data_IF_837404300763
#
_entry.id   IF_837404300763
#
_cell.length_a   1.000
_cell.length_b   1.000
_cell.length_c   1.000
_cell.angle_alpha   90.00
_cell.angle_beta   90.00
_cell.angle_gamma   90.00
#
_symmetry.space_group_name_H-M   'P 1'
#
loop_
_entity.id
_entity.type
_entity.pdbx_description
1 polymer ?
#
# COMPACT_ATOMS: atom_id res chain seq x y z
N UNK A 1 33.01 48.72 -12.85
CA UNK A 1 32.18 47.47 -12.91
C UNK A 1 31.66 47.24 -11.55
N UNK A 2 30.47 46.92 -11.41
CA UNK A 2 30.01 46.85 -10.01
C UNK A 2 29.72 45.47 -10.13
N UNK A 3 29.72 44.47 -9.24
CA UNK A 3 29.24 43.48 -9.05
C UNK A 3 27.77 42.98 -8.94
N UNK A 4 27.00 42.46 -9.50
CA UNK A 4 25.78 42.54 -9.12
C UNK A 4 25.34 41.65 -7.69
N UNK A 5 25.00 42.17 -6.60
CA UNK A 5 24.06 42.05 -5.13
C UNK A 5 23.52 40.52 -5.33
N UNK A 6 24.17 39.24 -4.92
CA UNK A 6 23.23 38.22 -5.25
C UNK A 6 21.94 39.05 -4.07
N UNK A 7 20.46 38.56 -4.59
CA UNK A 7 19.22 39.08 -3.66
C UNK A 7 18.95 37.44 -3.35
N UNK A 8 19.12 37.64 -2.03
CA UNK A 8 18.35 36.67 -1.08
C UNK A 8 16.86 36.35 -1.23
N UNK A 9 17.01 35.39 -1.55
CA UNK A 9 15.78 34.70 -1.26
C UNK A 9 15.05 34.86 -0.17
N UNK A 10 13.69 35.31 0.30
CA UNK A 10 13.15 35.41 1.52
C UNK A 10 12.17 34.20 1.75
N UNK A 11 13.06 33.33 2.66
CA UNK A 11 12.79 32.53 3.49
C UNK A 11 11.20 32.85 3.62
N UNK A 12 10.55 31.94 3.43
CA UNK A 12 8.91 32.32 3.96
C UNK A 12 8.68 32.08 5.92
N UNK A 13 8.26 32.93 6.15
CA UNK A 13 8.21 32.98 7.77
C UNK A 13 6.89 32.24 8.20
N UNK A 14 6.66 30.74 8.30
CA UNK A 14 5.98 30.04 8.71
C UNK A 14 6.25 28.87 8.65
N UNK A 15 5.96 28.42 10.13
CA UNK A 15 5.88 26.88 10.58
C UNK A 15 5.39 26.01 10.10
N UNK A 16 5.95 25.10 9.19
CA UNK A 16 4.99 23.77 8.33
C UNK A 16 3.98 23.37 9.45
N UNK A 17 3.06 23.03 9.14
CA UNK A 17 2.16 22.14 9.79
C UNK A 17 2.83 20.98 10.56
N UNK A 18 2.13 20.29 12.05
CA UNK A 18 2.70 19.35 12.07
C UNK A 18 2.59 18.37 10.99
N UNK A 19 3.03 16.88 10.99
CA UNK A 19 3.17 16.24 10.16
C UNK A 19 2.56 16.42 8.15
N UNK A 20 3.16 17.66 8.30
CA UNK A 20 2.77 18.45 6.93
C UNK A 20 1.79 18.47 6.76
N UNK A 21 0.03 18.55 7.41
CA UNK A 21 -1.23 18.25 6.85
C UNK A 21 -1.31 19.46 6.54
N UNK A 22 -2.32 19.23 5.16
CA UNK A 22 -2.63 20.18 3.91
C UNK A 22 -1.35 21.05 3.32
N UNK A 23 -0.34 20.09 3.41
CA UNK A 23 1.11 20.91 2.59
C UNK A 23 1.01 20.18 1.61
N UNK A 24 0.85 20.87 0.40
CA UNK A 24 1.04 20.37 -1.42
C UNK A 24 2.51 20.40 -1.64
N UNK A 25 3.34 19.13 -1.61
CA UNK A 25 4.29 18.74 -1.68
C UNK A 25 4.89 19.04 -3.28
N UNK A 26 3.91 18.55 -3.80
CA UNK A 26 3.50 18.46 -5.66
C UNK A 26 2.43 17.92 -6.29
N UNK A 27 2.30 18.18 -7.43
CA UNK A 27 1.36 17.57 -8.30
C UNK A 27 1.17 16.19 -8.77
N UNK A 28 -0.11 15.14 -9.23
CA UNK A 28 0.03 14.29 -9.60
C UNK A 28 -1.24 14.16 -10.56
N UNK A 29 -1.18 13.22 -11.79
CA UNK A 29 -2.19 12.56 -12.39
C UNK A 29 -2.65 11.37 -11.91
N UNK A 30 -2.19 10.82 -11.20
CA UNK A 30 -2.50 9.26 -10.64
C UNK A 30 -3.65 9.20 -9.74
N UNK A 31 -3.77 10.13 -9.03
CA UNK A 31 -5.34 10.20 -8.43
C UNK A 31 -5.08 11.07 -7.33
N UNK A 32 -6.69 11.34 -6.65
CA UNK A 32 -6.59 12.09 -5.35
C UNK A 32 -7.84 11.02 -4.55
N UNK A 33 -7.61 11.46 -2.98
CA UNK A 33 -8.57 11.45 -2.56
C UNK A 33 -9.67 12.37 -1.81
N UNK A 34 -10.45 12.45 -1.98
CA UNK A 34 -11.66 13.43 -1.98
C UNK A 34 -12.64 12.93 -0.12
N UNK A 35 -11.87 12.91 1.06
CA UNK A 35 -12.41 12.65 2.61
C UNK A 35 -13.43 13.10 2.90
N UNK A 36 -14.20 14.22 2.61
CA UNK A 36 -15.33 14.98 2.90
C UNK A 36 -16.27 13.88 2.23
N UNK A 37 -15.95 14.17 0.42
CA UNK A 37 -17.11 13.25 -0.47
C UNK A 37 -17.24 11.79 0.27
N UNK A 38 -15.77 11.11 0.53
CA UNK A 38 -16.22 9.56 0.70
C UNK A 38 -15.94 9.04 -0.64
N UNK A 39 -14.84 9.37 -1.63
CA UNK A 39 -14.55 9.33 -2.39
C UNK A 39 -12.99 9.21 -2.68
N UNK A 40 -12.36 8.21 -4.07
CA UNK A 40 -10.83 8.26 -3.98
C UNK A 40 -10.87 7.91 -5.71
N UNK A 41 -10.04 8.43 -6.80
CA UNK A 41 -9.81 8.11 -7.64
C UNK A 41 -8.59 7.45 -8.02
N UNK A 42 -8.63 6.70 -9.23
CA UNK A 42 -7.43 6.75 -10.11
C UNK A 42 -7.75 6.98 -11.46
N UNK A 43 -6.79 8.14 -12.01
CA UNK A 43 -6.88 8.62 -13.22
C UNK A 43 -7.99 9.90 -13.16
N UNK A 44 -9.17 9.39 -13.97
CA UNK A 44 -10.60 9.93 -14.08
C UNK A 44 -11.69 9.01 -13.13
N UNK A 45 -10.74 7.47 -12.97
CA UNK A 45 -12.17 6.79 -12.46
C UNK A 45 -12.05 6.64 -11.36
N UNK A 46 -13.45 6.34 -11.21
CA UNK A 46 -13.63 5.80 -9.53
C UNK A 46 -13.13 4.64 -9.15
N UNK A 47 -11.92 4.71 -8.25
CA UNK A 47 -11.19 3.44 -7.93
C UNK A 47 -12.52 2.72 -7.19
N UNK A 48 -13.46 2.77 -6.54
CA UNK A 48 -14.59 1.76 -5.96
C UNK A 48 -15.17 0.70 -7.69
N UNK A 49 -15.24 1.39 -8.73
CA UNK A 49 -16.06 1.22 -9.78
C UNK A 49 -14.78 0.15 -10.68
N UNK A 50 -13.85 0.79 -10.70
CA UNK A 50 -12.27 0.09 -11.13
C UNK A 50 -12.26 -1.43 -10.36
N UNK A 51 -12.79 -1.54 -8.82
CA UNK A 51 -12.40 -2.87 -8.10
C UNK A 51 -13.95 -3.42 -7.90
N UNK A 52 -14.88 -3.08 -8.78
CA UNK A 52 -16.11 -3.87 -9.26
C UNK A 52 -16.07 -4.27 -10.27
N UNK A 53 -15.44 -3.78 -10.98
CA UNK A 53 -15.37 -4.11 -13.06
C UNK A 53 -14.13 -4.15 -13.57
N UNK A 54 -12.64 -4.42 -13.24
CA UNK A 54 -11.72 -4.42 -13.58
C UNK A 54 -10.70 -5.54 -12.98
N UNK A 55 -9.54 -5.90 -13.42
CA UNK A 55 -8.39 -6.90 -13.46
C UNK A 55 -7.07 -5.43 -12.29
N UNK A 56 -6.76 -6.19 -11.55
CA UNK A 56 -5.51 -5.43 -11.31
C UNK A 56 -4.42 -4.81 -12.35
N UNK A 57 -4.20 -5.94 -13.44
CA UNK A 57 -3.63 -5.76 -14.57
C UNK A 57 -4.28 -4.73 -15.28
N UNK A 58 -5.98 -4.52 -15.63
CA UNK A 58 -6.45 -3.30 -15.88
C UNK A 58 -5.96 -1.92 -15.33
N UNK A 59 -5.72 -2.41 -14.10
CA UNK A 59 -5.70 -0.50 -13.31
C UNK A 59 -3.89 -0.46 -13.14
N UNK A 60 -3.44 -1.40 -13.14
CA UNK A 60 -1.60 -1.51 -13.13
C UNK A 60 -1.25 -0.88 -14.77
N UNK A 61 -2.46 -1.03 -16.05
CA UNK A 61 -1.59 -0.52 -16.95
C UNK A 61 -2.38 0.75 -16.95
N UNK A 62 -3.54 1.23 -16.45
CA UNK A 62 -4.08 2.55 -16.45
C UNK A 62 -3.18 3.18 -15.70
N UNK A 63 -2.75 3.48 -14.49
CA UNK A 63 -1.58 3.92 -14.17
C UNK A 63 -0.31 4.66 -14.51
N UNK A 64 0.12 3.34 -15.16
CA UNK A 64 1.93 3.25 -15.67
C UNK A 64 1.42 3.88 -17.23
N UNK A 65 0.16 3.43 -18.11
CA UNK A 65 -0.01 4.10 -19.38
C UNK A 65 -0.78 5.36 -19.30
N UNK A 66 -1.54 5.31 -18.42
CA UNK A 66 -2.54 6.76 -19.01
C UNK A 66 -4.27 6.12 -19.28
N UNK A 67 -4.19 5.22 -19.89
CA UNK A 67 -5.71 4.96 -20.09
C UNK A 67 -6.42 3.34 -19.67
N UNK A 68 -7.25 3.23 -19.64
CA UNK A 68 -7.91 1.27 -19.55
C UNK A 68 -7.36 1.29 -20.65
N UNK A 69 -6.61 -0.49 -20.84
CA UNK A 69 -6.48 -0.73 -21.75
C UNK A 69 -7.58 -1.60 -22.50
N UNK A 70 -7.86 -1.72 -23.94
CA UNK A 70 -8.10 -2.60 -24.76
C UNK A 70 -8.08 -4.01 -24.70
N UNK A 71 -9.15 -4.98 -24.88
CA UNK A 71 -8.75 -6.53 -24.91
C UNK A 71 -7.45 -7.07 -25.52
N UNK A 72 -7.14 -6.29 -26.51
CA UNK A 72 -5.84 -6.88 -27.04
C UNK A 72 -4.18 -5.83 -26.64
N UNK A 73 -4.63 -4.81 -25.84
CA UNK A 73 -3.73 -4.04 -25.02
C UNK A 73 -3.44 -4.97 -23.60
N UNK A 74 -4.90 -5.41 -23.04
CA UNK A 74 -4.63 -5.87 -21.96
C UNK A 74 -3.73 -7.63 -21.59
N UNK A 75 -4.42 -8.05 -23.11
CA UNK A 75 -3.51 -9.33 -23.48
C UNK A 75 -1.97 -8.95 -24.07
N UNK A 76 -1.97 -8.17 -24.35
CA UNK A 76 -0.45 -8.04 -24.23
C UNK A 76 0.67 -7.69 -23.19
N UNK A 77 -0.10 -6.96 -22.51
CA UNK A 77 0.32 -6.35 -21.02
C UNK A 77 0.64 -7.54 -20.17
N UNK A 78 -0.65 -8.41 -20.44
CA UNK A 78 -0.44 -9.47 -19.78
C UNK A 78 0.76 -10.87 -19.98
N UNK A 79 1.15 -10.70 -21.25
CA UNK A 79 2.35 -11.36 -21.79
C UNK A 79 3.75 -10.84 -21.74
N UNK A 80 3.60 -9.45 -21.20
CA UNK A 80 4.78 -8.51 -20.51
C UNK A 80 5.62 -9.09 -19.73
N UNK A 81 4.28 -8.81 -18.92
CA UNK A 81 4.52 -9.15 -17.33
C UNK A 81 4.81 -10.44 -16.99
N UNK A 82 4.46 -11.52 -17.45
CA UNK A 82 4.18 -12.99 -16.90
C UNK A 82 6.09 -13.43 -17.12
N UNK A 83 6.92 -13.05 -17.88
CA UNK A 83 7.91 -13.45 -17.61
C UNK A 83 8.84 -12.52 -16.19
N UNK A 84 8.58 -11.85 -16.04
CA UNK A 84 8.84 -10.69 -15.02
C UNK A 84 8.44 -11.54 -13.90
N UNK A 85 7.76 -11.82 -13.72
CA UNK A 85 7.02 -12.55 -12.35
C UNK A 85 8.07 -13.96 -11.80
N UNK A 86 8.87 -13.98 -12.73
CA UNK A 86 9.39 -15.09 -12.13
C UNK A 86 10.82 -15.19 -10.95
N UNK A 87 10.93 -15.16 -10.17
CA UNK A 87 12.13 -15.66 -9.42
C UNK A 87 13.43 -15.49 -10.09
N UNK A 88 14.92 -15.01 -10.24
CA UNK A 88 15.98 -14.98 -10.68
C UNK A 88 16.71 -16.50 -9.20
N UNK A 89 17.57 -17.10 -10.09
CA UNK A 89 18.44 -17.91 -9.09
C UNK A 89 19.04 -17.09 -7.83
N UNK A 90 19.44 -16.06 -7.46
CA UNK A 90 20.25 -15.52 -6.61
C UNK A 90 18.83 -14.92 -5.59
N UNK A 91 17.67 -14.80 -5.66
CA UNK A 91 16.70 -14.78 -4.71
C UNK A 91 16.36 -15.98 -4.31
N UNK A 92 16.15 -17.02 -4.81
CA UNK A 92 16.14 -18.44 -4.66
C UNK A 92 17.05 -18.76 -3.08
N UNK A 93 18.06 -18.35 -3.45
CA UNK A 93 19.36 -18.95 -2.44
C UNK A 93 19.43 -18.53 -1.44
N UNK A 94 18.62 -16.96 -1.23
CA UNK A 94 18.52 -16.19 -0.28
C UNK A 94 17.48 -16.36 0.24
N UNK A 95 16.43 -17.01 -0.10
CA UNK A 95 15.22 -17.36 0.81
C UNK A 95 15.23 -17.85 2.06
N UNK A 96 15.60 -19.24 2.46
CA UNK A 96 16.22 -19.65 3.88
C UNK A 96 16.60 -18.60 4.58
N UNK A 97 17.99 -17.67 4.18
CA UNK A 97 17.90 -16.80 4.94
C UNK A 97 17.40 -15.38 5.67
N UNK A 98 16.65 -15.50 4.56
CA UNK A 98 15.33 -14.18 5.01
C UNK A 98 13.73 -14.19 5.37
N UNK A 99 13.56 -15.50 5.62
CA UNK A 99 12.08 -16.27 5.96
C UNK A 99 11.87 -16.37 7.08
N UNK A 100 13.35 -16.02 7.78
CA UNK A 100 13.02 -15.85 9.78
C UNK A 100 12.74 -14.69 9.86
N UNK A 101 12.77 -13.61 9.00
CA UNK A 101 12.21 -11.73 9.81
C UNK A 101 10.41 -12.06 9.36
N UNK A 102 10.51 -10.62 9.20
CA UNK A 102 8.92 -10.35 8.81
C UNK A 102 9.12 -10.19 7.42
N UNK A 103 7.89 -10.72 6.85
CA UNK A 103 7.96 -10.77 5.27
C UNK A 103 8.17 -9.38 4.99
N UNK A 104 7.89 -7.87 5.04
CA UNK A 104 8.47 -7.09 4.77
C UNK A 104 9.45 -6.67 4.78
N UNK A 105 10.39 -7.04 5.97
CA UNK A 105 11.75 -7.56 5.92
C UNK A 105 12.14 -7.85 4.71
N UNK A 106 11.97 -9.20 4.80
CA UNK A 106 12.85 -10.05 3.54
C UNK A 106 12.02 -9.36 2.25
N UNK A 107 10.99 -8.85 1.55
CA UNK A 107 10.62 -8.75 0.54
C UNK A 107 12.25 -7.16 0.32
N UNK A 108 12.09 -6.44 1.20
CA UNK A 108 12.73 -5.35 1.55
C UNK A 108 14.68 -5.92 1.32
N UNK A 109 15.15 -6.69 1.61
CA UNK A 109 16.51 -7.04 1.77
C UNK A 109 16.30 -8.02 0.24
N UNK A 110 15.50 -8.70 -0.50
CA UNK A 110 15.24 -9.63 -1.79
C UNK A 110 15.57 -8.06 -3.14
N UNK A 111 14.59 -7.13 -2.47
CA UNK A 111 14.83 -6.36 -3.84
C UNK A 111 15.92 -5.40 -3.55
N UNK A 112 16.41 -5.46 -2.58
CA UNK A 112 17.75 -4.46 -2.85
C UNK A 112 18.80 -5.07 -3.80
N UNK A 113 18.89 -7.09 -3.15
CA UNK A 113 19.61 -7.70 -3.82
C UNK A 113 19.77 -7.86 -5.26
N UNK A 114 18.07 -7.97 -5.70
CA UNK A 114 17.60 -8.08 -6.92
C UNK A 114 18.08 -6.60 -7.91
N UNK A 115 18.46 -5.59 -7.43
CA UNK A 115 18.32 -4.20 -7.84
C UNK A 115 20.09 -4.30 -8.31
N UNK A 116 21.02 -4.95 -7.06
CA UNK A 116 22.11 -4.86 -7.45
C UNK A 116 22.53 -6.03 -8.18
N UNK A 117 21.99 -7.01 -8.21
CA UNK A 117 22.02 -8.36 -8.95
C UNK A 117 22.06 -8.32 -11.32
N UNK A 118 20.54 -7.01 -10.78
CA UNK A 118 20.34 -6.70 -12.26
C UNK A 118 20.94 -5.23 -12.75
N UNK A 119 21.92 -5.09 -11.97
CA UNK A 119 22.45 -3.44 -12.31
C UNK A 119 21.29 -2.57 -12.70
N UNK A 120 20.43 -2.04 -11.65
CA UNK A 120 19.77 -1.37 -11.29
C UNK A 120 20.42 -0.16 -11.88
N UNK A 121 20.00 1.42 -12.04
CA UNK A 121 21.00 1.95 -12.75
C UNK A 121 19.88 3.62 -12.00
N UNK A 122 20.52 4.77 -11.69
CA UNK A 122 19.64 5.54 -11.76
C UNK A 122 18.90 6.08 -12.76
N UNK A 123 17.30 6.63 -12.25
CA UNK A 123 16.17 6.91 -13.20
C UNK A 123 16.67 8.36 -13.81
N UNK A 124 17.79 8.91 -13.62
CA UNK A 124 18.38 9.94 -14.22
C UNK A 124 18.67 9.67 -15.50
N UNK A 125 19.60 8.86 -15.50
CA UNK A 125 20.10 7.84 -16.63
C UNK A 125 19.67 6.92 -17.48
N UNK A 126 18.43 6.97 -17.44
CA UNK A 126 17.32 6.02 -18.07
C UNK A 126 16.52 6.98 -18.85
N UNK A 127 16.04 6.33 -20.26
CA UNK A 127 14.95 6.73 -20.73
C UNK A 127 13.80 6.53 -20.24
N UNK A 128 12.30 6.86 -20.73
CA UNK A 128 10.92 6.72 -19.87
C UNK A 128 10.63 5.34 -20.25
N UNK A 129 10.73 4.50 -21.33
CA UNK A 129 11.05 3.00 -21.82
C UNK A 129 11.39 2.37 -20.95
N UNK A 130 12.66 2.99 -20.92
CA UNK A 130 13.81 1.80 -19.55
C UNK A 130 12.96 1.37 -18.30
N UNK A 131 12.73 3.26 -17.51
CA UNK A 131 12.46 3.92 -16.46
C UNK A 131 11.04 2.40 -16.28
N UNK A 132 10.32 2.55 -17.09
CA UNK A 132 8.96 2.01 -17.34
C UNK A 132 8.93 0.45 -16.79
N UNK A 133 10.36 0.06 -17.59
CA UNK A 133 10.65 -1.75 -17.62
C UNK A 133 10.85 -2.18 -16.32
N UNK A 134 11.66 -1.22 -15.55
CA UNK A 134 12.54 -1.32 -14.52
C UNK A 134 11.23 -1.54 -13.33
N UNK A 135 10.14 -0.45 -13.38
CA UNK A 135 9.11 -0.43 -12.43
C UNK A 135 7.95 -1.45 -13.08
N UNK A 136 7.63 -2.31 -14.13
CA UNK A 136 7.03 -3.73 -14.03
C UNK A 136 8.03 -4.48 -13.44
N UNK A 137 9.12 -4.70 -13.82
CA UNK A 137 9.97 -5.91 -13.31
C UNK A 137 9.59 -6.13 -11.76
N UNK A 138 9.81 -4.94 -10.76
CA UNK A 138 9.75 -4.41 -9.32
C UNK A 138 7.92 -5.47 -9.07
N UNK A 139 7.03 -4.37 -9.75
CA UNK A 139 5.49 -4.80 -9.61
C UNK A 139 5.70 -6.59 -9.50
N UNK A 140 5.99 -6.61 -10.93
CA UNK A 140 5.33 -8.32 -11.05
C UNK A 140 6.41 -9.10 -10.26
N UNK A 141 7.57 -8.94 -9.92
CA UNK A 141 8.07 -9.74 -8.76
C UNK A 141 8.17 -9.64 -7.42
N UNK A 142 7.77 -8.65 -6.77
CA UNK A 142 7.40 -8.63 -5.51
C UNK A 142 6.36 -9.26 -4.89
N UNK A 143 5.11 -9.70 -5.82
CA UNK A 143 4.13 -10.69 -5.36
C UNK A 143 5.06 -12.29 -4.74
N UNK A 144 6.11 -12.71 -5.97
CA UNK A 144 6.12 -14.16 -6.23
C UNK A 144 7.34 -13.96 -4.90
N UNK A 145 7.99 -12.81 -4.85
CA UNK A 145 9.09 -12.62 -3.45
C UNK A 145 8.46 -13.19 -1.92
N UNK A 146 7.49 -12.38 -1.72
CA UNK A 146 6.40 -12.49 -0.42
C UNK A 146 6.00 -13.94 -0.30
N UNK A 147 5.22 -14.28 -1.41
CA UNK A 147 4.64 -15.76 -1.62
C UNK A 147 5.85 -16.65 -1.24
N UNK A 148 7.06 -16.69 -1.89
CA UNK A 148 7.94 -17.73 -1.81
C UNK A 148 8.95 -17.02 -0.57
N UNK A 149 8.82 -16.03 0.58
CA UNK A 149 9.03 -16.15 1.65
C UNK A 149 8.41 -16.50 2.60
N UNK A 150 7.11 -16.82 2.22
CA UNK A 150 5.85 -17.52 3.40
C UNK A 150 6.07 -18.84 3.21
N UNK A 151 6.46 -19.47 1.59
CA UNK A 151 6.09 -21.33 1.57
C UNK A 151 7.38 -21.65 2.04
N UNK A 152 8.76 -20.55 2.17
CA UNK A 152 10.12 -21.26 2.76
C UNK A 152 10.12 -21.14 4.26
N UNK A 153 9.36 -20.13 5.02
CA UNK A 153 8.97 -20.09 6.32
C UNK A 153 8.14 -21.26 7.43
N UNK A 154 7.29 -21.68 6.10
CA UNK A 154 6.18 -22.59 6.49
C UNK A 154 6.57 -24.12 6.16
N UNK A 155 8.30 -24.41 5.66
CA UNK A 155 8.71 -25.11 4.90
C UNK A 155 8.02 -25.90 3.75
N UNK A 156 7.09 -25.39 3.39
CA UNK A 156 6.20 -25.49 1.99
C UNK A 156 7.40 -25.76 0.55
N UNK A 157 7.17 -26.30 -0.60
CA UNK A 157 7.86 -26.17 -1.83
C UNK A 157 7.00 -24.56 -1.95
N UNK A 158 8.46 -24.09 -3.09
CA UNK A 158 7.88 -22.91 -3.75
C UNK A 158 7.07 -22.64 -4.90
N UNK A 159 5.92 -22.19 -5.02
CA UNK A 159 5.08 -22.33 -6.40
C UNK A 159 5.41 -21.25 -7.23
N UNK A 160 5.46 -21.48 -8.70
CA UNK A 160 5.94 -20.41 -9.56
C UNK A 160 4.45 -20.18 -10.08
N UNK A 161 4.51 -18.66 -10.32
CA UNK A 161 3.25 -18.26 -11.19
C UNK A 161 2.90 -18.80 -12.16
N UNK A 162 1.99 -19.09 -12.43
CA UNK A 162 0.87 -19.33 -13.50
C UNK A 162 1.05 -18.15 -14.94
N UNK A 163 0.87 -18.14 -16.26
CA UNK A 163 0.81 -16.79 -16.79
C UNK A 163 -0.66 -16.95 -17.28
N UNK A 164 -1.48 -18.10 -17.26
CA UNK A 164 -3.08 -17.99 -17.18
C UNK A 164 -3.90 -17.52 -16.39
N UNK A 165 -3.27 -16.99 -15.28
CA UNK A 165 -3.84 -16.69 -14.14
C UNK A 165 -3.39 -15.29 -14.13
N UNK A 166 -4.79 -14.30 -13.31
CA UNK A 166 -4.34 -13.08 -13.15
C UNK A 166 -3.69 -12.41 -11.77
N UNK A 167 -3.49 -11.59 -11.31
CA UNK A 167 -2.69 -11.00 -10.51
C UNK A 167 -2.92 -11.67 -9.20
N UNK A 168 -4.49 -11.32 -9.13
CA UNK A 168 -5.33 -12.05 -7.70
C UNK A 168 -5.26 -13.35 -7.43
N UNK A 169 -5.60 -14.20 -8.92
CA UNK A 169 -5.24 -15.68 -8.81
C UNK A 169 -4.41 -15.93 -8.82
N UNK A 170 -3.42 -15.84 -9.21
CA UNK A 170 -2.05 -16.10 -9.16
C UNK A 170 -1.45 -15.93 -7.72
N UNK A 171 -1.92 -14.37 -7.08
CA UNK A 171 -1.53 -14.20 -5.70
C UNK A 171 -1.60 -15.81 -4.42
N UNK A 172 -2.99 -16.13 -5.13
CA UNK A 172 -3.66 -17.25 -4.17
C UNK A 172 -3.14 -18.55 -4.46
N UNK A 173 -3.21 -18.58 -5.63
CA UNK A 173 -2.48 -19.75 -5.81
C UNK A 173 -0.59 -19.67 -5.83
N UNK A 174 -0.02 -18.89 -5.87
CA UNK A 174 1.17 -19.25 -5.13
C UNK A 174 1.32 -19.19 -3.72
N UNK A 175 0.56 -18.68 -2.76
CA UNK A 175 0.31 -18.92 -1.16
C UNK A 175 0.39 -20.40 -0.75
N UNK A 176 -1.02 -20.99 -1.84
CA UNK A 176 -1.84 -22.24 -1.38
C UNK A 176 -0.87 -23.42 -2.51
N UNK A 177 -0.58 -23.07 -3.71
CA UNK A 177 -0.49 -24.52 -4.12
C UNK A 177 -1.51 -25.26 -5.02
N UNK A 178 -2.67 -24.59 -4.96
CA UNK A 178 -3.94 -24.77 -5.15
C UNK A 178 -4.96 -23.93 -5.93
N UNK A 179 -5.64 -24.04 -6.84
CA UNK A 179 -6.71 -23.33 -7.66
C UNK A 179 -7.63 -22.74 -6.39
N UNK A 180 -7.85 -21.25 -6.72
CA UNK A 180 -8.40 -21.05 -5.46
C UNK A 180 -10.41 -21.01 -6.24
N UNK A 181 -11.60 -20.58 -5.25
CA UNK A 181 -12.59 -20.26 -6.04
C UNK A 181 -12.52 -19.11 -6.53
N UNK A 182 -13.04 -19.00 -7.60
CA UNK A 182 -13.66 -17.56 -7.93
C UNK A 182 -14.20 -16.56 -7.16
N UNK A 183 -15.12 -17.34 -6.24
CA UNK A 183 -15.34 -16.20 -5.16
C UNK A 183 -14.37 -15.30 -4.46
N UNK A 184 -13.48 -16.25 -3.87
CA UNK A 184 -12.33 -15.98 -3.59
C UNK A 184 -11.04 -15.28 -4.36
N UNK A 185 -11.31 -15.41 -5.68
CA UNK A 185 -10.21 -14.47 -6.52
C UNK A 185 -11.24 -13.34 -7.06
N UNK A 186 -12.67 -13.15 -6.79
CA UNK A 186 -13.31 -12.33 -7.35
C UNK A 186 -12.86 -10.45 -5.83
N UNK A 187 -12.89 -11.82 -4.74
CA UNK A 187 -12.83 -10.71 -3.39
C UNK A 187 -11.27 -10.30 -3.05
N UNK A 188 -10.00 -11.24 -3.17
CA UNK A 188 -9.13 -10.88 -3.04
C UNK A 188 -8.86 -9.49 -4.45
N UNK A 189 -9.24 -9.83 -5.44
CA UNK A 189 -9.18 -8.49 -6.99
C UNK A 189 -9.75 -7.55 -6.49
N UNK A 190 -10.99 -7.68 -5.58
CA UNK A 190 -11.50 -5.97 -5.31
C UNK A 190 -10.95 -5.51 -4.34
N UNK A 191 -10.35 -6.21 -3.23
CA UNK A 191 -9.08 -5.64 -2.24
C UNK A 191 -7.86 -5.28 -2.57
N UNK A 192 -7.26 -6.08 -4.06
CA UNK A 192 -5.90 -5.59 -4.13
C UNK A 192 -6.38 -4.43 -5.13
N UNK A 193 -7.05 -4.25 -6.04
CA UNK A 193 -7.84 -2.88 -6.82
C UNK A 193 -7.93 -1.86 -5.92
N UNK A 194 -8.48 -2.11 -4.81
CA UNK A 194 -8.95 -0.83 -4.00
C UNK A 194 -8.14 -0.38 -3.17
N UNK A 195 -6.94 -1.36 -3.12
CA UNK A 195 -5.42 -0.53 -3.09
C UNK A 195 -4.39 -0.08 -2.95
N UNK A 196 -4.73 -0.37 -4.72
CA UNK A 196 -3.37 -0.41 -5.43
C UNK A 196 -2.61 1.27 -5.12
N UNK A 197 -3.29 2.19 -4.88
CA UNK A 197 -2.93 3.72 -4.43
C UNK A 197 -4.18 4.28 -3.35
N UNK A 198 -3.50 5.12 -3.04
CA UNK A 198 -4.34 6.00 -1.89
C UNK A 198 -4.09 7.42 -1.80
N UNK A 199 -3.94 8.33 -2.82
CA UNK A 199 -2.73 9.54 -2.67
C UNK A 199 -1.37 9.77 -2.05
N UNK A 200 -1.61 11.14 -1.26
CA UNK A 200 0.32 11.02 -0.75
C UNK A 200 0.22 10.96 0.35
N UNK A 201 0.06 9.32 0.58
CA UNK A 201 0.33 8.63 2.00
C UNK A 201 2.23 8.63 2.08
N UNK A 202 2.59 8.84 3.65
CA UNK A 202 3.84 8.03 3.91
C UNK A 202 4.73 7.65 2.86
N UNK A 203 4.37 6.53 2.56
CA UNK A 203 5.14 5.64 1.61
C UNK A 203 5.25 5.93 0.73
N UNK A 204 3.80 6.42 -0.77
CA UNK A 204 4.25 7.42 -1.51
C UNK A 204 4.63 8.35 -1.64
N UNK A 205 5.26 9.27 -0.28
CA UNK A 205 5.99 10.20 -0.26
C UNK A 205 7.30 10.26 0.03
N UNK A 206 7.55 9.23 0.84
CA UNK A 206 9.07 8.62 0.81
C UNK A 206 9.18 8.06 -0.71
N UNK A 207 8.69 7.24 -1.47
CA UNK A 207 9.20 6.60 -2.66
C UNK A 207 9.41 7.77 -3.88
N UNK A 208 8.17 8.99 -3.38
CA UNK A 208 8.56 10.01 -4.61
C UNK A 208 10.08 11.14 -4.26
N UNK A 209 9.99 11.10 -2.49
CA UNK A 209 11.62 11.62 -2.41
C UNK A 209 12.73 11.02 -2.81
N UNK A 210 12.62 10.05 -2.55
CA UNK A 210 14.22 8.69 -2.84
C UNK A 210 14.32 9.27 -4.57
N UNK A 211 12.95 8.77 -5.56
CA UNK A 211 12.91 8.80 -6.97
C UNK A 211 13.17 9.98 -7.19
N UNK A 212 13.33 11.76 -6.70
CA UNK A 212 13.44 12.92 -7.15
C UNK A 212 14.90 13.19 -6.63
N UNK A 213 15.45 12.27 -6.17
CA UNK A 213 17.33 12.74 -5.94
C UNK A 213 17.73 11.77 -7.47
N UNK A 214 17.32 11.40 -8.28
CA UNK A 214 17.39 10.54 -9.63
C UNK A 214 17.86 9.26 -9.12
N UNK A 215 17.72 8.62 -8.10
CA UNK A 215 17.93 6.74 -7.31
C UNK A 215 17.17 5.93 -8.35
N UNK A 216 17.38 4.88 -8.59
CA UNK A 216 17.18 3.78 -9.08
C UNK A 216 15.66 3.81 -8.64
N UNK A 217 14.63 2.76 -9.36
CA UNK A 217 13.37 2.62 -8.89
C UNK A 217 13.70 1.55 -7.30
N UNK A 218 14.15 0.54 -7.71
CA UNK A 218 14.58 -0.67 -6.82
C UNK A 218 14.60 0.23 -5.75
N UNK A 219 16.04 1.66 -5.08
CA UNK A 219 16.05 1.95 -3.73
C UNK A 219 14.91 2.97 -4.02
N UNK A 220 14.17 3.66 -4.77
CA UNK A 220 12.57 4.12 -4.05
C UNK A 220 11.30 3.31 -3.64
N UNK A 221 11.38 2.37 -3.96
CA UNK A 221 10.27 1.44 -3.89
C UNK A 221 10.81 0.54 -1.92
N UNK A 222 12.09 0.04 -1.82
CA UNK A 222 12.72 -0.24 -0.99
C UNK A 222 12.70 0.79 0.28
N UNK A 223 12.66 2.29 -0.24
CA UNK A 223 12.61 3.19 1.04
C UNK A 223 10.70 3.30 0.73
N UNK A 224 9.96 3.17 0.11
CA UNK A 224 8.49 2.80 0.44
C UNK A 224 7.99 1.79 1.35
N UNK A 225 8.63 0.72 1.13
CA UNK A 225 8.52 -0.56 2.01
C UNK A 225 8.41 -0.14 3.25
N UNK A 226 10.53 0.36 3.96
CA UNK A 226 10.73 0.74 4.74
C UNK A 226 9.57 1.57 5.28
N UNK A 227 9.10 2.56 5.03
CA UNK A 227 7.80 3.70 5.19
C UNK A 227 6.52 2.98 5.90
N UNK A 228 6.20 1.98 4.68
CA UNK A 228 4.96 1.06 5.00
C UNK A 228 5.22 -0.20 6.00
N UNK A 229 6.17 -0.64 6.30
CA UNK A 229 6.39 -1.42 7.49
C UNK A 229 5.98 -1.01 8.77
N UNK A 230 6.28 0.69 8.89
CA UNK A 230 5.70 1.44 10.15
C UNK A 230 4.40 1.00 10.62
N UNK A 231 4.53 1.11 12.27
CA UNK A 231 2.94 0.72 12.91
C UNK A 231 1.72 1.20 13.06
N UNK A 232 2.55 2.15 12.24
CA UNK A 232 1.17 4.10 12.21
C UNK A 232 0.84 4.02 10.73
N UNK A 233 0.85 3.37 9.63
CA UNK A 233 0.89 3.11 8.29
C UNK A 233 0.54 1.53 7.91
N UNK A 234 1.05 0.70 7.57
CA UNK A 234 0.72 -0.50 6.61
C UNK A 234 0.48 -1.69 7.32
N UNK A 235 0.61 -1.56 9.10
CA UNK A 235 0.71 -2.82 9.49
C UNK A 235 -0.40 -2.74 10.85
N UNK A 236 -1.93 -2.78 9.80
CA UNK A 236 -3.27 -2.39 10.93
C UNK A 236 -4.64 -3.72 10.57
N UNK A 237 -4.20 -4.40 9.14
CA UNK A 237 -5.29 -5.52 8.95
C UNK A 237 -5.53 -6.20 9.89
N UNK A 238 -4.29 -7.45 10.65
CA UNK A 238 -4.29 -8.00 11.29
C UNK A 238 -4.63 -7.97 12.80
N UNK A 239 -4.33 -6.67 13.11
CA UNK A 239 -4.99 -5.84 14.41
C UNK A 239 -6.55 -5.89 14.16
N UNK A 240 -6.83 -5.02 13.35
CA UNK A 240 -8.17 -5.04 13.46
C UNK A 240 -9.08 -6.61 13.20
N UNK A 241 -8.61 -7.61 13.04
CA UNK A 241 -9.40 -8.99 12.96
C UNK A 241 -9.04 -9.46 13.92
N UNK A 242 -7.88 -9.38 15.20
CA UNK A 242 -7.97 -9.79 16.86
C UNK A 242 -8.96 -8.96 17.08
N UNK A 243 -8.86 -7.42 16.99
CA UNK A 243 -9.89 -7.16 17.87
C UNK A 243 -11.28 -7.73 17.47
N UNK A 244 -12.11 -7.98 15.85
CA UNK A 244 -13.15 -8.36 16.11
C UNK A 244 -13.08 -10.37 16.97
N UNK A 245 -11.90 -10.99 17.00
CA UNK A 245 -12.23 -12.46 17.92
C UNK A 245 -12.23 -11.73 19.28
N UNK A 246 -11.60 -10.87 20.03
CA UNK A 246 -11.60 -10.44 21.37
C UNK A 246 -12.75 -9.78 21.70
N UNK A 247 -13.41 -9.29 20.72
CA UNK A 247 -14.89 -9.23 21.33
C UNK A 247 -15.77 -10.11 20.73
N UNK A 248 -15.86 -10.84 20.18
CA UNK A 248 -16.15 -12.54 19.93
C UNK A 248 -17.73 -12.75 19.51
N UNK A 249 -18.63 -11.31 20.37
CA UNK A 249 -19.79 -11.56 20.42
C UNK A 249 -20.17 -9.80 20.35
N UNK A 250 -21.11 -9.76 19.61
CA UNK A 250 -21.96 -7.85 19.30
C UNK A 250 -22.03 -7.37 20.78
N UNK A 251 -22.51 -8.20 21.72
CA UNK A 251 -23.10 -7.31 23.07
C UNK A 251 -22.01 -7.14 23.96
N UNK A 252 -20.57 -7.50 23.47
CA UNK A 252 -19.58 -6.91 24.11
C UNK A 252 -18.81 -6.05 23.61
N UNK A 253 -19.01 -5.42 22.42
CA UNK A 253 -18.63 -4.78 21.77
C UNK A 253 -18.56 -3.40 22.55
N UNK A 254 -19.75 -2.99 23.27
CA UNK A 254 -19.61 -1.42 23.66
C UNK A 254 -19.18 -1.59 24.90
N UNK A 255 -18.65 -2.56 25.44
CA UNK A 255 -17.79 -2.70 26.98
C UNK A 255 -16.26 -2.53 26.62
N UNK A 256 -16.35 -3.68 25.58
CA UNK A 256 -14.48 -3.55 24.63
C UNK A 256 -14.37 -2.35 24.42
N UNK A 257 -14.81 -1.19 23.66
CA UNK A 257 -14.70 -0.15 23.09
C UNK A 257 -14.26 0.80 24.91
N UNK A 258 -15.34 0.75 25.20
CA UNK A 258 -14.78 1.63 26.81
C UNK A 258 -13.55 1.27 27.36
N UNK A 259 -13.18 -0.22 27.78
CA UNK A 259 -12.18 -0.62 28.12
C UNK A 259 -11.36 -0.28 27.84
N UNK A 260 -10.77 -0.41 25.82
CA UNK A 260 -9.61 0.28 25.16
C UNK A 260 -9.49 2.11 25.36
N UNK A 261 -10.89 2.51 25.24
CA UNK A 261 -10.53 4.19 25.46
C UNK A 261 -10.38 4.19 27.00
N UNK A 262 -10.70 3.39 27.71
CA UNK A 262 -10.06 3.69 29.29
C UNK A 262 -8.48 3.78 29.77
N UNK A 263 -7.97 2.67 28.80
CA UNK A 263 -6.73 2.74 28.93
C UNK A 263 -5.80 3.14 27.78
N UNK A 264 -6.51 4.21 27.15
CA UNK A 264 -5.73 5.26 26.00
C UNK A 264 -5.36 4.46 25.01
N UNK A 265 -5.92 3.10 24.63
CA UNK A 265 -5.87 2.32 23.28
C UNK A 265 -6.51 3.12 22.34
N UNK A 266 -6.13 2.83 20.95
CA UNK A 266 -6.92 2.95 19.87
C UNK A 266 -8.30 1.76 19.53
N UNK A 267 -8.90 1.67 18.81
CA UNK A 267 -9.87 1.16 18.55
C UNK A 267 -9.69 0.61 17.28
N UNK A 268 -8.59 -0.46 16.67
CA UNK A 268 -8.15 -1.04 15.96
C UNK A 268 -9.32 -1.43 14.35
N UNK A 269 -9.22 -0.40 13.32
CA UNK A 269 -9.95 -0.45 12.14
C UNK A 269 -10.74 0.20 12.24
N UNK A 270 -10.89 1.51 13.30
CA UNK A 270 -11.96 2.15 13.55
C UNK A 270 -11.58 3.38 13.27
N UNK A 271 -12.16 4.54 12.30
CA UNK A 271 -11.26 5.78 12.30
C UNK A 271 -10.71 5.99 10.93
N UNK A 272 -10.51 6.91 10.78
CA UNK A 272 -9.71 7.38 9.58
C UNK A 272 -9.23 8.97 9.65
N UNK A 273 -7.41 8.97 8.86
CA UNK A 273 -6.97 10.03 8.75
C UNK A 273 -7.08 11.04 7.74
N UNK A 274 -7.80 10.69 6.64
CA UNK A 274 -8.37 11.10 5.55
C UNK A 274 -10.02 11.53 5.55
N UNK A 275 -10.15 10.42 5.67
CA UNK A 275 -12.04 10.41 5.22
C UNK A 275 -12.48 10.99 6.65
N UNK A 276 -13.74 12.08 6.81
CA UNK A 276 -15.07 12.45 7.75
C UNK A 276 -15.87 11.75 7.65
N UNK A 277 -16.37 11.02 6.17
CA UNK A 277 -17.55 10.13 5.94
C UNK A 277 -16.99 8.35 6.19
N UNK A 278 -17.45 7.71 6.03
CA UNK A 278 -17.22 6.08 5.74
C UNK A 278 -16.30 6.35 4.62
N UNK A 279 -15.33 5.35 4.97
CA UNK A 279 -14.30 4.80 3.90
C UNK A 279 -14.73 4.34 2.75
N UNK A 280 -14.43 4.56 1.59
CA UNK A 280 -15.30 3.76 0.74
C UNK A 280 -14.77 2.47 0.49
N UNK A 281 -13.73 2.07 0.77
CA UNK A 281 -13.08 0.80 0.60
C UNK A 281 -13.49 -0.42 1.70
N UNK A 282 -13.58 0.33 3.04
CA UNK A 282 -14.41 -0.16 3.87
C UNK A 282 -16.03 -0.87 3.33
N UNK A 283 -16.37 0.24 2.94
CA UNK A 283 -17.94 -0.15 2.12
C UNK A 283 -17.99 -0.99 1.25
N UNK A 284 -16.87 -1.34 0.31
CA UNK A 284 -16.78 -2.32 -0.73
C UNK A 284 -16.29 -3.48 -0.84
N UNK A 285 -15.47 -3.90 0.99
CA UNK A 285 -14.98 -4.99 1.46
C UNK A 285 -15.84 -5.07 2.26
N UNK A 286 -16.70 -4.77 2.92
CA UNK A 286 -18.12 -5.09 3.53
C UNK A 286 -18.89 -5.70 2.76
N UNK A 287 -19.40 -5.10 1.64
CA UNK A 287 -19.74 -5.93 0.55
C UNK A 287 -19.45 -7.10 -0.15
N UNK A 288 -18.25 -7.43 0.08
CA UNK A 288 -17.77 -8.60 -0.72
C UNK A 288 -17.70 -9.87 0.58
N UNK A 289 -16.99 -9.05 2.11
CA UNK A 289 -17.48 -9.86 3.17
C UNK A 289 -18.93 -10.70 3.31
N UNK A 290 -20.07 -9.82 2.85
CA UNK A 290 -21.25 -10.40 3.08
C UNK A 290 -21.70 -11.61 1.34
N UNK A 291 -21.19 -10.77 0.63
CA UNK A 291 -21.08 -12.06 -0.71
C UNK A 291 -20.55 -13.49 -0.36
N UNK A 292 -19.31 -13.07 0.26
CA UNK A 292 -18.44 -14.76 0.53
C UNK A 292 -19.39 -15.35 1.38
N UNK A 293 -20.07 -14.60 2.42
CA UNK A 293 -20.85 -15.29 3.53
C UNK A 293 -20.32 -15.73 4.73
N UNK A 294 -20.95 -16.80 5.59
CA UNK A 294 -20.38 -17.43 7.39
C UNK A 294 -20.32 -16.79 8.06
N UNK A 295 -20.17 -17.26 9.06
CA UNK A 295 -20.58 -16.27 9.97
C UNK A 295 -19.90 -15.54 10.77
N UNK A 296 -18.41 -15.03 9.98
CA UNK A 296 -17.44 -14.32 10.02
C UNK A 296 -17.38 -12.79 10.11
N UNK A 297 -18.50 -12.92 8.88
CA UNK A 297 -18.83 -11.66 7.91
C UNK A 297 -20.19 -10.78 8.55
N UNK A 298 -21.05 -12.30 9.08
CA UNK A 298 -21.82 -11.67 9.77
C UNK A 298 -21.74 -11.07 11.37
N UNK A 299 -20.83 -11.82 11.77
CA UNK A 299 -20.33 -11.46 13.40
C UNK A 299 -19.08 -9.54 12.85
N UNK A 300 -18.46 -9.79 11.84
CA UNK A 300 -18.14 -8.87 11.65
C UNK A 300 -18.93 -7.31 11.58
N UNK A 301 -20.09 -7.73 10.70
CA UNK A 301 -21.02 -6.73 10.32
C UNK A 301 -22.32 -6.21 12.06
N UNK A 302 -22.27 -6.81 12.35
CA UNK A 302 -22.97 -6.89 14.14
C UNK A 302 -22.06 -6.23 14.70
N UNK A 303 -20.61 -6.55 15.27
CA UNK A 303 -20.06 -5.52 15.54
C UNK A 303 -19.63 -4.88 15.31
N UNK A 304 -19.33 -4.29 14.06
CA UNK A 304 -19.20 -2.97 13.51
C UNK A 304 -20.24 -2.15 14.01
N UNK A 305 -21.55 -2.52 13.83
CA UNK A 305 -22.79 -1.41 13.79
C UNK A 305 -22.43 -1.36 15.88
N UNK A 306 -22.43 -2.25 16.82
CA UNK A 306 -22.08 -1.74 18.04
C UNK A 306 -21.05 -0.99 18.30
N UNK A 307 -19.69 -1.25 17.90
CA UNK A 307 -18.16 -0.27 18.11
C UNK A 307 -18.78 1.20 17.62
N UNK A 308 -19.26 1.50 16.24
CA UNK A 308 -19.02 2.80 15.26
C UNK A 308 -20.93 3.46 16.57
N UNK A 309 -21.73 2.89 17.82
CA UNK A 309 -22.77 3.07 18.02
C UNK A 309 -22.12 3.62 19.85
N UNK A 310 -21.09 2.59 19.67
CA UNK A 310 -20.64 2.78 21.61
C UNK A 310 -19.37 4.25 21.52
N UNK A 311 -18.64 3.96 19.85
CA UNK A 311 -17.63 5.22 19.82
C UNK A 311 -18.48 6.27 19.79
N UNK A 312 -19.74 6.78 18.94
CA UNK A 312 -20.50 7.82 19.02
C UNK A 312 -20.94 8.73 20.55
N UNK A 313 -21.24 7.21 21.09
CA UNK A 313 -21.78 7.96 22.26
C UNK A 313 -20.11 8.58 23.48
N UNK A 314 -19.30 7.48 23.26
CA UNK A 314 -18.14 7.98 24.25
C UNK A 314 -16.92 9.14 23.39
N UNK A 315 -17.28 9.10 21.83
CA UNK A 315 -17.06 10.20 21.27
C UNK A 315 -17.91 11.26 20.48
N UNK A 316 -18.76 12.31 21.15
CA UNK A 316 -19.81 12.60 20.57
C UNK A 316 -18.95 14.21 19.53
N UNK A 317 -19.48 14.45 18.62
CA UNK A 317 -19.21 14.87 17.57
C UNK A 317 -17.77 14.00 16.93
N UNK A 318 -17.42 13.31 16.81
CA UNK A 318 -16.52 12.52 16.15
C UNK A 318 -17.26 11.55 15.27
N UNK A 319 -17.65 11.46 14.26
CA UNK A 319 -17.64 10.15 13.39
C UNK A 319 -16.33 9.44 13.17
N UNK A 320 -16.95 8.04 13.72
CA UNK A 320 -16.00 6.87 13.72
C UNK A 320 -16.54 5.55 13.23
N UNK A 321 -15.87 5.98 12.04
CA UNK A 321 -16.58 4.63 10.57
C UNK A 321 -15.27 3.41 10.95
N UNK A 322 -16.16 2.06 10.49
CA UNK A 322 -15.15 1.69 9.88
C UNK A 322 -13.95 1.57 8.48
N UNK A 323 -12.59 1.45 8.72
CA UNK A 323 -11.87 1.87 8.12
C UNK A 323 -11.15 0.46 7.05
N UNK A 324 -10.92 0.91 5.90
CA UNK A 324 -10.59 -0.48 5.18
C UNK A 324 -9.83 -1.46 5.91
N UNK A 325 -9.34 -1.62 6.84
CA UNK A 325 -8.14 -2.88 7.65
C UNK A 325 -9.49 -3.56 8.21
N UNK A 326 -10.23 -3.05 8.54
CA UNK A 326 -11.71 -3.66 9.61
C UNK A 326 -11.92 -4.77 8.69
N UNK A 327 -12.70 -5.04 7.30
CA UNK A 327 -13.33 -6.01 6.65
C UNK A 327 -12.21 -6.62 5.59
N UNK A 328 -10.47 -5.71 5.24
CA UNK A 328 -9.83 -6.32 4.85
C UNK A 328 -9.08 -7.71 5.05
N UNK A 329 -8.94 -7.31 6.62
CA UNK A 329 -8.79 -8.74 7.32
C UNK A 329 -9.91 -9.35 7.54
N UNK A 330 -11.41 -9.36 7.46
CA UNK A 330 -12.51 -9.97 7.60
C UNK A 330 -12.43 -10.96 5.79
N UNK A 331 -12.19 -10.29 5.21
CA UNK A 331 -12.34 -11.01 3.23
C UNK A 331 -10.75 -11.75 3.39
N UNK A 332 -9.83 -11.37 3.63
CA UNK A 332 -8.50 -12.49 3.80
C UNK A 332 -8.42 -13.15 4.34
N UNK A 333 -9.24 -13.38 5.51
CA UNK A 333 -8.71 -14.50 6.62
C UNK A 333 -10.17 -15.65 5.79
N UNK A 334 -11.29 -15.05 5.04
CA UNK A 334 -12.20 -15.88 4.52
C UNK A 334 -11.72 -16.54 3.54
N UNK A 335 -10.77 -15.90 2.83
CA UNK A 335 -10.30 -16.30 1.58
C UNK A 335 -8.75 -17.33 1.92
N UNK A 336 -8.88 -17.86 3.34
CA UNK A 336 -7.68 -18.56 3.81
C UNK A 336 -6.56 -18.05 3.58
N UNK A 337 -6.19 -16.54 3.56
CA UNK A 337 -5.22 -15.62 3.83
C UNK A 337 -4.36 -15.50 4.92
N UNK A 338 -3.60 -16.33 5.64
CA UNK A 338 -3.28 -16.46 6.72
C UNK A 338 -2.70 -14.16 7.35
N UNK A 339 -3.33 -14.07 9.03
CA UNK A 339 -2.76 -12.72 9.11
C UNK A 339 -1.80 -12.38 8.45
N UNK A 340 -0.92 -12.96 9.18
CA UNK A 340 0.90 -12.39 9.00
C UNK A 340 1.43 -11.98 7.39
N UNK A 341 0.37 -12.55 6.61
CA UNK A 341 0.31 -12.42 5.17
C UNK A 341 -0.36 -10.76 4.63
N UNK A 342 -1.45 -10.64 6.04
CA UNK A 342 -2.28 -9.17 5.54
C UNK A 342 -1.67 -8.16 5.09
N UNK A 343 -0.64 -7.80 5.55
CA UNK A 343 0.12 -6.40 5.13
C UNK A 343 0.68 -7.02 3.90
N UNK A 344 1.73 -7.64 3.92
CA UNK A 344 1.85 -8.48 2.21
C UNK A 344 1.04 -8.12 1.18
N UNK A 345 -0.11 -8.98 1.58
CA UNK A 345 -1.08 -8.92 -0.14
C UNK A 345 -1.42 -7.41 -0.04
N UNK A 346 -1.17 -6.49 1.19
CA UNK A 346 -1.65 -5.28 0.83
C UNK A 346 -0.17 -4.23 -0.08
N UNK A 347 0.82 -5.08 0.15
CA UNK A 347 2.25 -4.32 -0.23
C UNK A 347 2.25 -4.43 -1.77
N UNK A 348 1.56 -6.29 -2.38
CA UNK A 348 1.30 -6.79 -3.60
C UNK A 348 0.52 -5.74 -4.27
N UNK A 349 -0.17 -5.10 -3.93
CA UNK A 349 -0.88 -4.40 -5.14
C UNK A 349 -0.35 -2.85 -4.68
N UNK A 350 -0.26 -2.30 -3.81
CA UNK A 350 0.34 -1.23 -3.23
C UNK A 350 1.63 -1.07 -4.05
N UNK A 351 2.44 -1.63 -3.96
CA UNK A 351 3.81 -1.82 -5.38
C UNK A 351 3.71 -0.98 -6.99
N UNK A 352 2.53 -1.16 -7.22
CA UNK A 352 2.23 -0.87 -8.55
C UNK A 352 1.98 1.03 -8.44
N UNK A 353 1.34 1.66 -7.45
CA UNK A 353 1.22 2.74 -6.95
C UNK A 353 2.34 3.66 -6.77
N UNK A 354 3.52 3.17 -5.97
CA UNK A 354 4.52 3.29 -5.37
C UNK A 354 5.32 3.31 -7.03
N UNK A 355 5.38 2.52 -7.52
CA UNK A 355 6.07 2.59 -9.17
C UNK A 355 5.59 3.74 -10.06
N UNK A 356 4.21 3.92 -10.21
CA UNK A 356 3.53 4.78 -10.88
C UNK A 356 3.92 6.25 -10.68
N UNK A 357 3.75 6.56 -8.91
CA UNK A 357 4.59 7.55 -8.48
C UNK A 357 5.88 7.89 -9.02
N UNK A 358 6.93 6.73 -8.54
CA UNK A 358 8.06 7.24 -8.97
C UNK A 358 8.04 7.51 -10.29
N UNK A 359 7.83 6.86 -11.23
CA UNK A 359 7.63 7.25 -12.83
C UNK A 359 7.54 8.52 -13.23
N UNK A 360 6.27 8.93 -12.51
CA UNK A 360 6.08 10.45 -12.40
C UNK A 360 6.54 11.49 -11.96
N UNK A 361 7.28 11.12 -11.04
CA UNK A 361 8.42 12.26 -10.21
C UNK A 361 9.69 11.66 -11.16
N UNK A 362 9.99 10.77 -11.34
CA UNK A 362 11.50 10.79 -12.19
C UNK A 362 10.88 11.81 -13.67
N UNK A 363 10.03 12.12 -13.93
CA UNK A 363 9.67 12.92 -15.22
C UNK A 363 10.04 14.92 -14.49
N UNK A 364 9.86 15.25 -13.50
CA UNK A 364 10.19 16.11 -12.76
C UNK A 364 11.66 16.10 -12.42
N UNK A 365 12.39 17.26 -12.97
CA UNK A 365 13.94 17.56 -12.56
C UNK A 365 13.96 17.64 -11.04
N UNK A 366 13.32 18.26 -10.26
CA UNK A 366 13.19 18.94 -8.93
C UNK A 366 13.24 17.93 -8.05
N UNK A 367 14.41 17.78 -7.27
CA UNK A 367 14.20 17.38 -5.46
C UNK A 367 13.35 17.97 -4.24
N UNK A 368 12.29 17.10 -4.07
CA UNK A 368 11.75 17.41 -3.07
C UNK A 368 13.01 17.56 -1.64
N UNK A 369 13.06 19.00 -1.08
CA UNK A 369 13.99 18.90 -0.07
C UNK A 369 13.09 20.30 0.77
N UNK A 370 11.96 19.54 1.80
CA UNK A 370 11.62 21.03 2.66
C UNK A 370 13.08 21.55 3.59
N UNK A 371 12.60 22.59 4.10
CA UNK A 371 13.79 23.23 5.02
C UNK A 371 13.30 22.61 6.55
N UNK A 372 14.15 22.64 7.07
CA UNK A 372 14.26 22.57 8.61
C UNK A 372 14.47 23.76 9.87
N UNK A 373 13.47 23.99 10.68
CA UNK A 373 14.25 25.24 11.56
C UNK A 373 14.96 24.27 12.60
N UNK A 374 16.25 25.23 12.81
CA UNK A 374 16.81 24.82 14.34
C UNK A 374 16.30 25.07 15.55
N UNK A 375 16.47 24.91 16.09
CA UNK A 375 15.80 24.66 17.83
C UNK A 375 16.77 24.72 18.90
N UNK A 376 18.32 24.29 18.81
CA UNK A 376 19.27 24.33 19.71
C UNK A 376 19.73 25.30 19.87
N UNK A 377 21.11 25.34 20.58
CA UNK A 377 21.85 26.72 21.12
C UNK A 377 21.95 27.61 20.20
N UNK A 378 21.92 29.43 20.00
CA UNK A 378 22.32 29.87 19.45
C UNK A 378 23.87 29.33 18.93
N UNK A 379 24.06 29.82 17.66
CA UNK A 379 25.70 29.03 16.47
C UNK A 379 25.79 30.70 15.86
N UNK A 380 26.84 30.82 15.64
CA UNK A 380 28.23 29.99 16.31
C UNK A 380 28.47 29.91 17.62
N UNK A 381 29.04 28.75 18.68
CA UNK A 381 30.11 29.04 19.28
C UNK A 381 31.21 28.79 18.68
N UNK A 382 32.83 29.38 19.52
CA UNK A 382 33.92 29.27 19.24
C UNK A 382 34.36 27.79 19.92
N UNK A 383 34.82 27.01 19.15
CA UNK A 383 35.49 25.84 19.17
C UNK A 383 36.50 25.83 20.32
N UNK A 384 36.50 24.93 21.15
CA UNK A 384 37.60 24.90 22.02
C UNK A 384 38.67 24.29 22.16
#
# INVERSE_FOLDING_TARGET
MSAPTATSAATPSGDAPAGLRGVVVTTTELGDVRGEEGFFHYRQYSAVDLARTRTVEDVWFLLHRGHLPSAAELAAFRAEVAPLRVLPPVLVDVLPALAGGSPLAGVRTALSLLGAAEGARPVLDLSPQQRAADALRVCAVVPTVLAALHRTRAGLPLVAPREDLDAAANWLWMLTGAQAPEAHVRAVRRYLVATVDHGFNASTFTARVVASTGADVVAAVVAALGAFSGPLHGGAPDRALDALAEIGHPDRAAAWVLEQLAAGRRVMGFGHAVYRTRDPRSVLLRETALELGGDRAELAVAVEERVVAALAEAKPGRALHANVEYYAGVVMATCGIAPELFTPTFATSRVVGWCAHVLEQAADPRIIRPSARYTGPAAPVPVP
#
